data_IF_727013495953
#
_entry.id   IF_727013495953
#
_cell.length_a   1.000
_cell.length_b   1.000
_cell.length_c   1.000
_cell.angle_alpha   90.00
_cell.angle_beta   90.00
_cell.angle_gamma   90.00
#
_symmetry.space_group_name_H-M   'P 1'
#
loop_
_entity.id
_entity.type
_entity.pdbx_description
1 polymer ?
#
# COMPACT_ATOMS: atom_id res chain seq x y z
N UNK A 1 25.84 9.65 4.19
CA UNK A 1 24.69 10.20 3.74
C UNK A 1 24.55 11.77 4.80
N UNK A 2 23.42 13.03 3.88
CA UNK A 2 23.64 14.10 4.80
C UNK A 2 21.87 14.13 5.02
N UNK A 3 22.09 14.11 5.95
CA UNK A 3 20.39 14.61 6.57
C UNK A 3 20.05 16.31 6.34
N UNK A 4 19.18 16.67 5.72
CA UNK A 4 18.54 18.32 5.81
C UNK A 4 18.48 18.55 7.08
N UNK A 5 18.21 20.03 6.57
CA UNK A 5 18.16 21.06 7.92
C UNK A 5 16.01 20.52 8.18
N UNK A 6 15.45 20.31 7.36
CA UNK A 6 14.23 19.70 7.56
C UNK A 6 13.72 18.29 8.16
N UNK A 7 14.67 17.61 8.17
CA UNK A 7 14.49 15.88 8.97
C UNK A 7 14.59 16.86 10.53
N UNK A 8 16.05 17.58 10.82
CA UNK A 8 16.18 18.11 11.86
C UNK A 8 15.10 18.76 12.63
N UNK A 9 14.37 19.53 12.36
CA UNK A 9 13.17 20.20 12.69
C UNK A 9 11.57 19.38 12.87
N UNK A 10 12.00 18.95 11.86
CA UNK A 10 10.53 17.85 11.59
C UNK A 10 10.83 16.35 13.28
N UNK A 11 11.71 16.40 13.41
CA UNK A 11 12.30 15.53 14.12
C UNK A 11 12.47 15.75 15.99
N UNK A 12 12.72 17.19 15.96
CA UNK A 12 12.30 18.09 17.18
C UNK A 12 10.37 18.21 17.71
N UNK A 13 10.36 18.41 16.71
CA UNK A 13 8.65 18.26 16.69
C UNK A 13 7.99 16.99 17.25
N UNK A 14 8.79 15.93 17.38
CA UNK A 14 7.94 14.69 17.71
C UNK A 14 7.38 14.83 19.03
N UNK A 15 6.40 14.21 19.99
CA UNK A 15 6.05 14.07 21.24
C UNK A 15 7.31 12.58 21.52
N UNK A 16 6.83 11.78 22.78
CA UNK A 16 7.71 11.05 23.23
C UNK A 16 7.30 9.87 22.47
N UNK A 17 6.05 9.46 21.84
CA UNK A 17 5.83 8.29 20.87
C UNK A 17 5.86 8.08 19.84
N UNK A 18 5.96 9.01 19.63
CA UNK A 18 6.15 9.54 18.28
C UNK A 18 8.08 9.20 18.12
N UNK A 19 8.98 9.42 18.69
CA UNK A 19 10.32 9.52 19.08
C UNK A 19 10.45 8.02 19.13
N UNK A 20 9.99 7.16 20.22
CA UNK A 20 9.98 6.00 20.56
C UNK A 20 9.93 5.00 19.21
N UNK A 21 8.98 5.39 18.25
CA UNK A 21 8.98 5.01 17.08
C UNK A 21 9.71 5.24 16.13
N UNK A 22 10.45 6.43 16.08
CA UNK A 22 11.40 6.45 14.99
C UNK A 22 12.84 6.05 15.63
N UNK A 23 13.23 6.42 16.95
CA UNK A 23 14.41 5.87 17.50
C UNK A 23 14.74 4.39 17.15
N UNK A 24 13.57 3.73 17.78
CA UNK A 24 13.57 2.01 18.26
C UNK A 24 14.12 1.46 16.47
N UNK A 25 15.29 1.23 15.88
CA UNK A 25 15.84 0.83 14.56
C UNK A 25 15.65 -0.26 14.82
N UNK A 26 15.60 -1.75 15.41
CA UNK A 26 15.83 -3.06 15.95
C UNK A 26 14.27 -3.61 15.63
N UNK A 27 14.15 -4.88 15.24
CA UNK A 27 13.00 -5.42 15.76
C UNK A 27 11.59 -4.76 14.81
N UNK A 28 10.48 -6.31 14.84
CA UNK A 28 9.23 -5.54 14.96
C UNK A 28 9.07 -4.51 15.78
N UNK A 29 7.79 -3.25 14.69
CA UNK A 29 7.36 -2.22 15.90
C UNK A 29 6.01 -2.36 15.06
N UNK A 30 4.64 -2.09 15.72
CA UNK A 30 3.45 -2.00 15.48
C UNK A 30 2.93 -0.43 16.36
N UNK A 31 2.89 0.72 15.13
CA UNK A 31 2.07 2.04 15.32
C UNK A 31 0.96 2.03 14.85
N UNK A 32 0.19 1.96 16.26
CA UNK A 32 -1.39 2.04 16.55
C UNK A 32 -1.57 3.90 16.35
N UNK A 33 -2.21 4.53 15.76
CA UNK A 33 -1.98 6.12 15.41
C UNK A 33 -3.93 6.21 15.28
N UNK A 34 -4.15 7.42 15.68
CA UNK A 34 -5.50 7.95 14.83
C UNK A 34 -5.32 8.98 13.94
N UNK A 35 -6.72 9.17 13.30
CA UNK A 35 -6.35 10.54 12.36
C UNK A 35 -5.71 11.79 12.97
N UNK A 36 -4.69 12.08 11.99
CA UNK A 36 -4.39 13.66 11.90
C UNK A 36 -3.20 13.18 13.23
N UNK A 37 -2.93 12.28 13.23
CA UNK A 37 -1.45 11.75 14.45
C UNK A 37 -0.27 11.61 14.17
N UNK A 38 0.42 12.32 12.64
CA UNK A 38 1.16 12.33 12.14
C UNK A 38 1.98 11.19 11.83
N UNK A 39 0.93 9.58 11.95
CA UNK A 39 1.28 8.57 11.17
C UNK A 39 2.57 8.33 9.96
N UNK A 40 2.48 9.42 8.67
CA UNK A 40 3.38 9.17 7.68
C UNK A 40 4.26 9.93 8.03
N UNK A 41 4.27 11.19 8.74
CA UNK A 41 5.27 11.70 9.12
C UNK A 41 6.65 11.01 10.17
N UNK A 42 6.08 10.17 10.97
CA UNK A 42 6.84 9.58 11.81
C UNK A 42 7.23 8.20 11.18
N UNK A 43 6.55 7.68 10.26
CA UNK A 43 7.34 6.41 9.49
C UNK A 43 8.26 6.83 8.24
N UNK A 44 8.28 8.35 7.37
CA UNK A 44 9.04 8.98 7.09
C UNK A 44 10.55 9.30 7.64
N UNK A 45 10.21 9.78 9.37
CA UNK A 45 10.99 10.20 10.03
C UNK A 45 12.24 8.75 10.48
N UNK A 46 11.39 8.20 10.70
CA UNK A 46 11.37 6.36 11.09
C UNK A 46 12.67 6.16 10.40
N UNK A 47 12.00 5.63 8.87
CA UNK A 47 12.84 5.86 7.52
C UNK A 47 13.96 5.80 7.42
N UNK A 48 14.40 7.59 7.23
CA UNK A 48 15.28 8.42 7.39
C UNK A 48 16.65 8.21 8.95
N UNK A 49 16.17 8.34 9.77
CA UNK A 49 17.04 7.59 11.20
C UNK A 49 17.40 6.49 10.84
N UNK A 50 16.50 5.18 10.35
CA UNK A 50 17.53 4.08 10.22
C UNK A 50 18.77 4.05 8.84
N UNK A 51 18.28 4.96 7.68
CA UNK A 51 19.15 5.07 7.29
C UNK A 51 20.59 5.98 7.41
N UNK A 52 20.28 6.81 8.90
CA UNK A 52 21.41 7.73 9.02
C UNK A 52 21.82 7.20 10.27
N UNK A 53 21.58 6.46 11.07
CA UNK A 53 22.26 5.69 12.38
C UNK A 53 22.67 4.34 12.19
N UNK A 54 22.53 3.68 11.10
CA UNK A 54 22.53 2.24 10.86
C UNK A 54 23.51 2.26 9.35
N UNK A 55 24.14 1.45 8.95
CA UNK A 55 25.00 0.61 7.23
C UNK A 55 24.06 0.45 6.21
N UNK A 56 22.66 0.63 6.98
CA UNK A 56 21.63 -0.01 5.43
C UNK A 56 21.23 1.02 4.46
N UNK A 57 21.85 0.10 3.56
CA UNK A 57 21.57 0.71 1.93
C UNK A 57 20.32 1.69 1.72
N UNK A 58 19.75 2.29 1.32
CA UNK A 58 18.54 3.30 0.70
C UNK A 58 17.75 1.51 -0.30
N UNK A 59 18.13 0.84 -0.48
CA UNK A 59 17.42 0.16 -1.68
C UNK A 59 16.88 -1.05 -0.67
N UNK A 60 17.34 -1.53 -0.08
CA UNK A 60 17.27 -2.40 1.30
C UNK A 60 16.07 -1.73 1.90
N UNK A 61 15.56 -0.68 1.66
CA UNK A 61 14.28 -0.75 2.50
C UNK A 61 12.99 -0.53 1.47
N UNK A 62 12.05 -1.36 1.96
CA UNK A 62 10.92 -1.12 0.96
C UNK A 62 9.81 -0.89 1.81
N UNK A 63 8.62 0.32 1.31
CA UNK A 63 8.27 0.94 1.64
C UNK A 63 6.72 0.53 0.96
N UNK A 64 5.82 0.03 1.82
CA UNK A 64 4.30 -0.16 0.88
C UNK A 64 3.49 0.58 1.61
N UNK A 65 2.49 1.47 0.37
CA UNK A 65 1.17 1.61 0.61
C UNK A 65 0.22 1.09 -0.24
N UNK A 66 -1.31 2.16 0.13
CA UNK A 66 -2.52 1.27 -0.42
C UNK A 66 -2.72 2.17 -1.91
N UNK A 67 -1.98 3.41 -2.11
CA UNK A 67 -2.41 4.33 -3.09
C UNK A 67 -1.09 5.00 -3.50
N UNK A 68 -1.06 4.76 -4.61
CA UNK A 68 -0.60 5.22 -5.47
C UNK A 68 -0.12 7.50 -5.13
N UNK A 69 -0.98 7.38 -4.48
CA UNK A 69 -0.79 9.72 -4.03
C UNK A 69 -0.33 8.95 -2.62
N UNK A 70 -0.33 8.12 -1.83
CA UNK A 70 0.60 7.48 -0.72
C UNK A 70 2.16 7.55 -0.73
N UNK A 71 2.46 6.67 -2.29
CA UNK A 71 3.76 6.33 -2.31
C UNK A 71 4.20 7.52 -2.59
N UNK A 72 3.63 8.28 -3.90
CA UNK A 72 4.06 9.62 -4.26
C UNK A 72 4.30 10.64 -3.14
N UNK A 73 3.28 11.05 -2.11
CA UNK A 73 3.49 11.89 -0.40
C UNK A 73 4.83 11.49 0.25
N UNK A 74 5.25 9.68 0.66
CA UNK A 74 6.06 9.22 1.22
C UNK A 74 7.24 9.57 0.41
N UNK A 75 7.23 9.65 -1.11
CA UNK A 75 8.88 9.82 -1.36
C UNK A 75 8.90 11.34 -1.42
N UNK A 76 8.41 12.52 -2.16
CA UNK A 76 8.35 13.58 -1.60
C UNK A 76 8.80 14.20 -0.36
N UNK A 77 8.49 13.46 0.54
CA UNK A 77 8.43 13.46 2.42
C UNK A 77 10.04 13.15 2.10
N UNK A 78 10.17 11.94 1.86
CA UNK A 78 11.59 11.49 1.85
C UNK A 78 12.51 12.43 1.24
N UNK A 79 12.35 12.76 0.34
CA UNK A 79 12.76 13.44 -0.82
C UNK A 79 13.01 14.70 0.27
N UNK A 80 12.43 15.34 0.70
CA UNK A 80 12.75 16.75 1.66
C UNK A 80 14.09 16.52 2.89
N UNK A 81 13.61 15.03 3.71
CA UNK A 81 14.54 14.34 4.78
C UNK A 81 16.15 13.84 4.20
N UNK A 82 16.45 13.50 3.33
CA UNK A 82 17.34 12.41 3.04
C UNK A 82 17.60 12.58 1.12
N UNK A 83 17.25 13.78 0.47
CA UNK A 83 17.61 14.27 -0.61
C UNK A 83 17.41 13.14 -1.84
N UNK A 84 18.49 13.19 -2.23
CA UNK A 84 18.50 11.97 -3.77
C UNK A 84 18.63 10.50 -3.18
N UNK A 85 18.83 10.37 -1.98
CA UNK A 85 19.03 9.20 -1.54
C UNK A 85 17.54 8.37 -1.88
N UNK A 86 16.37 9.24 -1.62
CA UNK A 86 14.93 8.96 -1.29
C UNK A 86 14.68 8.03 -2.49
N UNK A 87 15.41 8.72 -4.23
CA UNK A 87 14.89 8.08 -4.92
C UNK A 87 15.34 6.58 -5.33
N UNK A 88 16.48 5.87 -4.67
CA UNK A 88 16.94 4.68 -4.41
C UNK A 88 15.80 3.70 -3.27
N UNK A 89 14.94 4.24 -2.52
CA UNK A 89 14.46 3.83 -1.83
C UNK A 89 12.97 2.70 -2.12
N UNK A 90 12.30 1.76 -2.30
CA UNK A 90 12.04 1.19 -3.04
C UNK A 90 10.36 1.25 -2.11
N UNK A 91 9.59 2.36 -3.17
CA UNK A 91 7.92 3.06 -2.04
C UNK A 91 7.23 2.84 -3.36
N UNK A 92 6.66 1.75 -3.24
CA UNK A 92 5.80 1.37 -4.11
C UNK A 92 4.11 0.68 -3.60
N UNK A 93 2.96 0.75 -4.19
CA UNK A 93 1.89 0.32 -3.80
C UNK A 93 1.91 -1.44 -3.91
N UNK A 94 1.22 -2.01 -3.11
CA UNK A 94 0.96 -3.42 -3.16
C UNK A 94 0.65 -4.39 -4.26
N UNK A 95 -0.16 -3.48 -5.12
CA UNK A 95 0.16 -4.10 -6.45
C UNK A 95 1.13 -4.17 -7.41
N UNK A 96 1.72 -2.82 -7.42
CA UNK A 96 2.85 -2.47 -8.25
C UNK A 96 4.05 -3.26 -7.66
N UNK A 97 4.10 -3.28 -6.53
CA UNK A 97 5.38 -4.53 -5.66
C UNK A 97 5.39 -6.02 -6.33
N UNK A 98 3.89 -6.62 -5.93
CA UNK A 98 3.55 -7.82 -6.31
C UNK A 98 4.02 -8.24 -7.93
N UNK A 99 3.78 -7.02 -8.81
CA UNK A 99 3.84 -7.14 -9.88
C UNK A 99 5.13 -7.26 -10.60
N UNK A 100 5.99 -6.54 -9.83
CA UNK A 100 7.25 -6.83 -9.98
C UNK A 100 8.02 -7.34 -9.49
N UNK A 101 7.68 -7.95 -8.37
CA UNK A 101 8.07 -9.09 -8.08
C UNK A 101 8.05 -10.30 -9.27
N UNK A 102 7.14 -10.84 -9.54
CA UNK A 102 6.21 -11.91 -10.65
C UNK A 102 7.22 -11.73 -11.81
N UNK A 103 7.19 -10.24 -12.21
CA UNK A 103 8.28 -9.99 -13.64
C UNK A 103 9.69 -10.05 -12.73
N UNK A 104 9.92 -10.02 -12.16
CA UNK A 104 11.55 -10.33 -11.90
C UNK A 104 11.92 -11.59 -11.56
N UNK A 105 11.10 -12.20 -11.65
CA UNK A 105 11.28 -13.99 -10.72
C UNK A 105 10.53 -14.91 -11.61
N UNK A 106 10.28 -14.77 -13.35
CA UNK A 106 9.81 -15.74 -14.09
C UNK A 106 9.75 -17.27 -13.75
N UNK A 107 10.89 -18.07 -13.70
CA UNK A 107 10.88 -18.91 -13.26
C UNK A 107 10.09 -19.93 -11.64
N UNK A 108 9.26 -18.53 -10.90
CA UNK A 108 9.14 -18.96 -9.66
C UNK A 108 7.26 -19.00 -10.10
N UNK A 109 6.88 -18.60 -11.25
CA UNK A 109 5.45 -18.59 -11.77
C UNK A 109 5.48 -18.93 -12.66
N UNK A 110 4.26 -19.23 -13.44
CA UNK A 110 3.55 -19.73 -14.59
C UNK A 110 2.83 -19.45 -15.30
N UNK A 111 3.05 -18.01 -14.93
CA UNK A 111 2.50 -16.89 -15.56
C UNK A 111 3.44 -15.92 -17.08
N UNK A 112 2.92 -16.01 -17.96
CA UNK A 112 4.00 -14.91 -18.77
C UNK A 112 4.28 -13.84 -18.50
N UNK A 113 6.27 -13.38 -18.14
CA UNK A 113 6.44 -12.49 -17.88
C UNK A 113 5.79 -10.75 -18.77
N UNK A 114 5.13 -11.18 -19.56
CA UNK A 114 4.32 -9.84 -20.18
C UNK A 114 2.96 -9.76 -19.58
N UNK A 115 2.37 -10.77 -18.90
CA UNK A 115 1.17 -10.40 -18.36
C UNK A 115 1.32 -9.08 -17.91
N UNK A 116 0.15 -8.18 -17.83
CA UNK A 116 -0.67 -7.42 -17.27
C UNK A 116 -1.96 -7.70 -15.82
N UNK A 117 -1.71 -6.89 -14.67
CA UNK A 117 -2.86 -6.68 -14.34
C UNK A 117 -4.09 -6.82 -15.42
N UNK A 118 -5.73 -7.44 -14.87
CA UNK A 118 -6.53 -7.23 -15.68
C UNK A 118 -7.22 -6.00 -15.62
N UNK A 119 -7.56 -5.37 -16.27
CA UNK A 119 -8.47 -3.75 -16.10
C UNK A 119 -9.71 -4.40 -15.81
N UNK A 120 -10.60 -2.99 -14.84
CA UNK A 120 -12.34 -3.88 -14.67
C UNK A 120 -12.92 -3.83 -15.80
N UNK A 121 -12.84 -3.19 -16.91
CA UNK A 121 -13.38 -3.57 -18.38
C UNK A 121 -13.17 -4.73 -18.69
N UNK A 122 -11.53 -5.03 -18.83
CA UNK A 122 -11.65 -6.67 -19.12
C UNK A 122 -12.14 -7.56 -18.37
N UNK A 123 -12.01 -7.50 -17.07
CA UNK A 123 -12.49 -8.41 -16.10
C UNK A 123 -14.05 -8.72 -16.63
N UNK A 124 -14.77 -7.63 -16.46
CA UNK A 124 -16.09 -7.45 -17.27
C UNK A 124 -16.67 -8.14 -18.79
N UNK A 125 -15.61 -7.93 -19.52
CA UNK A 125 -15.71 -8.55 -20.40
C UNK A 125 -15.57 -10.02 -20.76
N UNK A 126 -14.62 -10.22 -20.00
CA UNK A 126 -14.38 -11.82 -19.86
C UNK A 126 -15.59 -12.30 -19.26
N UNK A 127 -15.69 -11.44 -17.92
CA UNK A 127 -17.27 -12.24 -17.10
C UNK A 127 -18.63 -12.11 -18.39
N UNK A 128 -18.74 -11.26 -18.71
CA UNK A 128 -19.64 -11.08 -19.85
C UNK A 128 -19.55 -12.41 -20.96
N UNK A 129 -18.70 -12.49 -21.50
CA UNK A 129 -18.31 -13.66 -22.88
C UNK A 129 -18.81 -15.38 -22.21
N UNK A 130 -18.42 -15.14 -20.63
CA UNK A 130 -18.56 -16.58 -20.11
C UNK A 130 -20.45 -16.67 -19.62
N UNK A 131 -20.69 -15.60 -19.67
CA UNK A 131 -22.65 -15.36 -19.31
C UNK A 131 -23.24 -15.75 -20.93
N UNK A 132 -22.73 -15.11 -21.75
CA UNK A 132 -23.66 -15.55 -22.87
C UNK A 132 -23.30 -16.61 -23.89
N UNK A 133 -21.94 -17.25 -23.57
CA UNK A 133 -21.47 -18.53 -24.19
C UNK A 133 -21.11 -19.37 -23.27
N UNK A 134 -20.96 -19.38 -22.09
CA UNK A 134 -20.19 -20.49 -21.25
C UNK A 134 -21.47 -21.65 -21.17
N UNK A 135 -20.80 -22.84 -21.18
CA UNK A 135 -21.44 -23.80 -19.94
C UNK A 135 -21.80 -23.38 -18.81
N UNK A 136 -23.07 -22.82 -18.80
CA UNK A 136 -23.26 -22.35 -17.13
C UNK A 136 -23.81 -23.50 -16.49
N UNK A 137 -23.67 -24.12 -14.94
CA UNK A 137 -24.58 -24.90 -14.88
C UNK A 137 -25.97 -24.41 -14.68
N UNK A 138 -27.41 -24.99 -14.46
CA UNK A 138 -28.83 -24.78 -14.77
C UNK A 138 -28.56 -23.41 -13.04
N UNK A 139 -29.66 -22.09 -13.63
CA UNK A 139 -29.61 -21.66 -12.21
C UNK A 139 -30.21 -22.06 -11.04
N UNK A 140 -29.87 -22.17 -10.19
CA UNK A 140 -30.46 -23.08 -9.04
C UNK A 140 -30.24 -21.93 -7.74
N UNK A 141 -31.82 -21.44 -7.98
CA UNK A 141 -32.28 -20.44 -6.57
C UNK A 141 -31.92 -21.17 -5.42
N UNK A 142 -30.69 -20.56 -5.09
CA UNK A 142 -30.21 -20.87 -3.11
C UNK A 142 -31.35 -20.44 -2.80
N UNK A 143 -32.73 -21.16 -2.40
CA UNK A 143 -33.74 -20.21 -1.00
C UNK A 143 -34.81 -19.86 -2.21
N UNK A 144 -35.78 -19.92 -1.24
CA UNK A 144 -37.27 -19.65 -1.50
C UNK A 144 -37.05 -18.00 -2.75
N UNK A 145 -37.84 -17.78 -3.20
CA UNK A 145 -37.91 -16.46 -3.85
C UNK A 145 -37.88 -15.55 -2.47
N UNK A 146 -37.45 -14.64 -2.92
CA UNK A 146 -37.52 -13.54 -1.49
C UNK A 146 -38.80 -12.85 -0.82
N UNK A 147 -39.01 -13.55 0.62
CA UNK A 147 -40.62 -12.94 0.65
C UNK A 147 -40.84 -11.44 0.56
N UNK A 148 -41.48 -11.41 -0.44
CA UNK A 148 -42.52 -10.27 -0.94
C UNK A 148 -42.60 -9.55 0.64
N UNK A 149 -41.63 -8.59 1.16
CA UNK A 149 -41.96 -8.01 2.21
C UNK A 149 -43.28 -7.28 2.36
N UNK A 150 -44.70 -7.33 3.36
CA UNK A 150 -45.62 -6.67 3.20
C UNK A 150 -45.39 -5.18 3.18
N UNK A 151 -45.63 -4.70 2.21
CA UNK A 151 -45.89 -2.96 2.61
C UNK A 151 -45.84 -2.54 3.72
N UNK A 152 -45.97 -1.90 4.82
CA UNK A 152 -46.58 -1.81 5.96
C UNK A 152 -46.21 -0.31 5.80
N UNK A 153 -47.80 0.15 4.81
CA UNK A 153 -48.11 1.35 5.38
C UNK A 153 -48.29 2.49 6.59
N UNK A 154 -47.30 2.60 7.35
CA UNK A 154 -47.32 3.02 8.17
C UNK A 154 -47.78 4.66 8.25
N UNK A 155 -48.68 5.42 7.84
CA UNK A 155 -48.93 6.37 8.14
C UNK A 155 -48.20 7.16 9.50
N UNK A 156 -47.39 7.67 9.42
CA UNK A 156 -46.80 9.51 9.89
C UNK A 156 -47.49 10.31 9.60
#
# INVERSE_FOLDING_TARGET
>A
MKITKAFETAYKELNNEQKLAVDTLDGPIMVVAGPGTGKTQTLALRIANILLKTDTDPDAILALTFTESAAKEMRERLTRFIGAAAYYINISTFHSFCVDVIKTHPSHFTIDPSVEPLSDLEKLKILRRLIDHGKMPPIIMLGPPFPQSPILNAKI
#
